data_IF_132937994481
#
_entry.id   IF_132937994481
#
_cell.length_a   1.000
_cell.length_b   1.000
_cell.length_c   1.000
_cell.angle_alpha   90.00
_cell.angle_beta   90.00
_cell.angle_gamma   90.00
#
_symmetry.space_group_name_H-M   'P 1'
#
loop_
_entity.id
_entity.type
_entity.pdbx_description
1 polymer ?
#
# COMPACT_ATOMS: atom_id res chain seq x y z
N UNK A 1 15.07 -5.12 30.88
CA UNK A 1 15.06 -4.90 29.61
C UNK A 1 14.90 -5.26 28.21
N UNK A 2 13.77 -5.78 27.64
CA UNK A 2 14.33 -6.60 26.19
C UNK A 2 15.01 -6.07 25.21
N UNK A 3 15.68 -6.91 24.68
CA UNK A 3 16.48 -6.27 23.53
C UNK A 3 16.07 -5.64 22.44
N UNK A 4 14.96 -5.64 22.05
CA UNK A 4 13.86 -4.72 21.09
C UNK A 4 14.01 -3.50 21.52
N UNK A 5 13.66 -3.20 22.60
CA UNK A 5 13.27 -1.97 23.25
C UNK A 5 14.17 -1.22 23.65
N UNK A 6 15.37 -1.62 24.09
CA UNK A 6 16.54 -0.66 24.12
C UNK A 6 17.03 -0.17 22.82
N UNK A 7 17.25 -1.25 21.57
CA UNK A 7 17.02 -0.91 19.95
C UNK A 7 16.05 0.02 19.39
N UNK A 8 15.06 -0.17 19.98
CA UNK A 8 14.21 1.32 19.86
C UNK A 8 14.65 2.73 20.33
N UNK A 9 14.80 2.53 21.72
CA UNK A 9 15.30 3.69 22.50
C UNK A 9 16.55 4.60 22.15
N UNK A 10 17.83 3.49 21.43
CA UNK A 10 19.09 4.06 21.19
C UNK A 10 18.62 4.21 19.41
N UNK A 11 17.70 3.80 19.19
CA UNK A 11 17.33 4.35 17.84
C UNK A 11 16.69 5.80 17.71
N UNK A 12 15.76 6.20 18.57
CA UNK A 12 15.52 7.66 18.99
C UNK A 12 16.63 8.47 19.30
N UNK A 13 17.70 8.12 20.48
CA UNK A 13 18.30 8.91 20.78
C UNK A 13 19.28 9.26 19.13
N UNK A 14 19.26 8.86 18.26
CA UNK A 14 20.42 8.77 16.92
C UNK A 14 19.40 9.30 15.89
N UNK A 15 18.03 9.62 16.32
CA UNK A 15 17.28 10.06 15.38
C UNK A 15 16.89 9.34 14.30
N UNK A 16 17.25 7.71 14.52
CA UNK A 16 17.34 6.90 13.33
C UNK A 16 15.39 6.20 13.23
N UNK A 17 15.12 5.53 12.24
CA UNK A 17 14.15 4.33 12.70
C UNK A 17 14.46 3.40 13.09
N UNK A 18 13.93 2.47 14.12
CA UNK A 18 13.59 1.92 14.70
C UNK A 18 13.71 0.48 13.43
N UNK A 19 14.86 -0.55 13.82
CA UNK A 19 15.30 -1.97 12.53
C UNK A 19 13.46 -2.64 12.84
N UNK A 20 13.02 -2.40 14.00
CA UNK A 20 11.73 -3.38 13.96
C UNK A 20 10.76 -2.80 12.84
N UNK A 21 10.54 -1.49 12.63
CA UNK A 21 9.83 -0.72 11.94
C UNK A 21 10.48 -1.01 10.51
N UNK A 22 11.94 -0.67 10.42
CA UNK A 22 12.22 -0.57 9.24
C UNK A 22 11.88 -1.75 8.37
N UNK A 23 11.85 -2.86 8.88
CA UNK A 23 11.15 -4.51 8.45
C UNK A 23 10.13 -4.52 8.04
N UNK A 24 9.31 -3.80 8.67
CA UNK A 24 7.61 -3.72 7.72
C UNK A 24 7.23 -2.42 7.15
N UNK A 25 8.02 -1.63 6.81
CA UNK A 25 7.67 -0.41 6.21
C UNK A 25 8.45 0.09 5.00
N UNK A 26 8.76 0.92 4.41
CA UNK A 26 8.89 1.18 3.07
C UNK A 26 10.86 1.47 3.41
N UNK A 27 11.96 1.10 2.47
CA UNK A 27 13.09 1.37 2.88
C UNK A 27 13.13 3.17 2.51
N UNK A 28 13.91 3.78 3.74
CA UNK A 28 13.76 5.15 3.72
C UNK A 28 15.33 5.55 4.59
N UNK A 29 15.77 6.18 3.97
CA UNK A 29 17.30 6.84 4.24
C UNK A 29 16.66 8.27 5.50
N UNK A 30 15.74 8.63 5.64
CA UNK A 30 14.95 10.06 6.34
C UNK A 30 15.06 9.79 7.76
N UNK A 31 15.36 11.01 8.11
CA UNK A 31 15.86 10.57 9.67
C UNK A 31 13.92 10.44 10.44
N UNK A 32 13.75 10.13 11.60
CA UNK A 32 12.83 9.70 12.18
C UNK A 32 11.98 10.96 11.84
N UNK A 33 11.91 12.20 12.55
CA UNK A 33 11.06 12.90 12.17
C UNK A 33 10.33 13.29 10.92
N UNK A 34 11.06 12.88 9.67
CA UNK A 34 10.97 13.25 8.82
C UNK A 34 10.20 11.83 7.95
N UNK A 35 10.43 11.02 8.08
CA UNK A 35 9.76 9.66 8.27
C UNK A 35 8.52 9.53 8.80
N UNK A 36 8.24 10.30 10.14
CA UNK A 36 6.89 9.83 10.87
C UNK A 36 5.93 11.21 10.13
N UNK A 37 6.23 12.28 9.47
CA UNK A 37 5.68 12.97 8.43
C UNK A 37 5.11 12.30 7.46
N UNK A 38 6.15 11.55 6.53
CA UNK A 38 6.25 11.07 5.05
C UNK A 38 4.98 9.35 5.77
N UNK A 39 5.27 9.27 6.69
CA UNK A 39 4.07 8.12 6.80
C UNK A 39 2.75 8.79 6.78
N UNK A 40 2.31 9.82 7.57
CA UNK A 40 1.04 10.00 8.07
C UNK A 40 0.50 10.87 6.54
N UNK A 41 1.03 11.40 5.72
CA UNK A 41 1.48 11.84 4.73
C UNK A 41 0.33 10.61 3.46
N UNK A 42 1.13 9.11 3.79
CA UNK A 42 0.83 8.10 2.73
C UNK A 42 -0.67 7.17 3.82
N UNK A 43 -0.85 7.49 5.24
CA UNK A 43 -2.02 7.09 5.68
C UNK A 43 -3.29 8.09 5.14
N UNK A 44 -3.21 9.41 5.25
CA UNK A 44 -3.96 10.63 5.09
C UNK A 44 -4.43 10.26 2.97
N UNK A 45 -3.16 10.02 2.16
CA UNK A 45 -3.49 9.88 1.18
C UNK A 45 -4.45 8.40 0.96
N UNK A 46 -4.45 7.31 1.94
CA UNK A 46 -5.16 6.14 1.27
C UNK A 46 -6.59 6.26 1.94
N UNK A 47 -6.36 7.47 3.60
CA UNK A 47 -8.18 7.56 3.52
C UNK A 47 -8.88 8.13 3.03
N UNK A 48 -8.40 9.21 2.43
CA UNK A 48 -8.63 9.98 1.19
C UNK A 48 -9.01 9.12 0.18
N UNK A 49 -8.43 8.36 -0.38
CA UNK A 49 -8.98 7.15 -1.72
C UNK A 49 -10.17 6.52 -1.11
N UNK A 50 -9.50 5.93 0.56
CA UNK A 50 -11.15 4.75 0.98
C UNK A 50 -12.61 5.77 0.86
N UNK A 51 -12.30 7.17 1.35
CA UNK A 51 -13.68 7.93 1.67
C UNK A 51 -14.54 8.38 0.34
N UNK A 52 -13.42 8.98 -1.03
CA UNK A 52 -13.54 9.39 -2.08
C UNK A 52 -13.81 8.63 -2.98
N UNK A 53 -13.12 7.73 -3.19
CA UNK A 53 -13.34 6.72 -4.31
C UNK A 53 -11.56 6.55 -5.06
N UNK A 54 -11.70 6.21 -6.24
CA UNK A 54 -10.28 6.00 -7.06
C UNK A 54 -10.14 7.51 -7.44
N UNK A 55 -8.81 7.95 -7.06
CA UNK A 55 -8.83 9.14 -7.33
C UNK A 55 -7.96 9.17 -8.90
N UNK A 56 -7.95 10.37 -9.57
CA UNK A 56 -7.41 10.52 -10.89
C UNK A 56 -5.94 10.26 -11.20
N UNK A 57 -5.16 10.35 -10.09
CA UNK A 57 -3.77 10.61 -10.01
C UNK A 57 -3.36 10.08 -8.89
N UNK A 58 -2.24 8.77 -9.30
CA UNK A 58 -1.69 8.06 -8.11
C UNK A 58 -0.57 8.61 -7.11
N UNK A 59 -0.03 8.54 -6.35
CA UNK A 59 1.22 8.83 -6.04
C UNK A 59 2.00 7.68 -5.89
N UNK A 60 2.09 6.96 -6.82
CA UNK A 60 3.04 6.22 -6.97
C UNK A 60 4.32 5.83 -5.67
N UNK A 61 4.86 6.70 -5.32
CA UNK A 61 5.65 6.64 -4.35
C UNK A 61 5.69 6.53 -3.02
N UNK A 62 4.41 6.75 -2.48
CA UNK A 62 3.65 6.51 -1.65
C UNK A 62 3.64 4.75 -1.24
N UNK A 63 3.65 4.28 -2.82
CA UNK A 63 3.42 2.55 -2.33
C UNK A 63 4.39 1.67 -1.57
N UNK A 64 4.05 0.84 -1.10
CA UNK A 64 5.61 -0.20 -0.37
C UNK A 64 5.83 -0.81 -1.65
N UNK A 65 4.61 -1.34 -2.40
CA UNK A 65 5.42 -1.98 -4.12
C UNK A 65 4.34 -1.20 -5.32
N UNK A 66 4.73 -0.54 -6.03
CA UNK A 66 4.24 -0.35 -6.79
C UNK A 66 4.23 -1.34 -8.21
N UNK A 67 4.90 -2.12 -8.14
CA UNK A 67 4.74 -2.98 -9.45
C UNK A 67 3.72 -4.00 -9.03
N UNK A 68 3.39 -4.60 -8.32
CA UNK A 68 2.35 -4.84 -8.00
C UNK A 68 0.60 -4.52 -8.53
N UNK A 69 0.74 -3.25 -7.96
CA UNK A 69 -0.10 -1.85 -8.19
C UNK A 69 -0.59 -1.94 -9.98
N UNK A 70 0.90 -1.76 -10.73
CA UNK A 70 0.93 -2.03 -12.11
C UNK A 70 0.37 -2.82 -12.69
N UNK A 71 0.23 -4.28 -12.34
CA UNK A 71 0.54 -5.65 -12.88
C UNK A 71 -0.77 -5.48 -12.80
N UNK A 72 -1.52 -5.69 -11.44
CA UNK A 72 -2.92 -5.79 -11.35
C UNK A 72 -3.95 -4.79 -12.10
N UNK A 73 -3.53 -3.62 -11.97
CA UNK A 73 -4.29 -2.99 -13.04
C UNK A 73 -4.01 -3.50 -14.54
N UNK A 74 -3.04 -3.62 -14.98
CA UNK A 74 -2.61 -4.18 -16.19
C UNK A 74 -3.32 -5.59 -16.68
N UNK A 75 -3.43 -6.30 -15.82
CA UNK A 75 -4.25 -7.80 -16.12
C UNK A 75 -5.78 -7.21 -15.96
N UNK A 76 -6.31 -6.94 -14.83
CA UNK A 76 -7.74 -6.27 -15.07
C UNK A 76 -7.91 -5.56 -16.09
N UNK A 77 -7.10 -4.67 -16.83
CA UNK A 77 -7.24 -3.94 -18.23
C UNK A 77 -7.23 -4.93 -19.01
N UNK A 78 -6.08 -5.54 -19.48
CA UNK A 78 -6.16 -6.57 -20.44
C UNK A 78 -7.87 -7.58 -19.94
N UNK A 79 -7.79 -8.20 -19.17
CA UNK A 79 -8.98 -9.45 -19.16
C UNK A 79 -10.35 -8.32 -19.88
N UNK A 80 -10.80 -7.47 -18.98
CA UNK A 80 -11.72 -6.83 -19.75
C UNK A 80 -11.72 -6.56 -20.96
N UNK A 81 -10.99 -6.22 -22.27
CA UNK A 81 -9.96 -6.00 -22.87
C UNK A 81 -10.68 -6.94 -23.99
N UNK A 82 -10.23 -8.34 -23.40
CA UNK A 82 -9.87 -9.63 -24.04
C UNK A 82 -11.31 -10.41 -23.86
N UNK A 83 -11.97 -10.32 -22.89
CA UNK A 83 -13.14 -10.95 -21.99
C UNK A 83 -14.68 -10.47 -22.05
N UNK A 84 -15.23 -9.52 -22.54
CA UNK A 84 -15.77 -8.80 -22.74
C UNK A 84 -16.86 -9.69 -22.47
N UNK A 85 -17.51 -9.40 -21.65
CA UNK A 85 -18.90 -9.75 -20.81
C UNK A 85 -19.27 -11.72 -21.20
N UNK A 86 -18.05 -12.04 -20.69
CA UNK A 86 -17.79 -13.62 -19.64
C UNK A 86 -17.95 -13.06 -18.42
N UNK A 87 -18.89 -14.56 -17.28
CA UNK A 87 -19.09 -14.41 -16.47
C UNK A 87 -17.93 -14.45 -15.32
N UNK A 88 -17.83 -13.08 -14.04
CA UNK A 88 -16.52 -13.21 -13.70
C UNK A 88 -16.04 -14.03 -12.77
N UNK A 89 -16.37 -15.25 -12.56
CA UNK A 89 -16.61 -16.26 -11.61
C UNK A 89 -14.83 -16.52 -10.96
N UNK A 90 -13.98 -16.56 -11.87
CA UNK A 90 -12.80 -16.25 -11.94
C UNK A 90 -11.81 -15.42 -11.63
N UNK A 91 -12.44 -14.61 -11.94
CA UNK A 91 -11.80 -13.33 -11.13
C UNK A 91 -12.07 -13.06 -9.41
N UNK A 92 -13.56 -13.43 -9.40
CA UNK A 92 -13.90 -13.99 -7.89
C UNK A 92 -12.82 -14.16 -6.87
N UNK A 93 -12.28 -15.62 -7.29
CA UNK A 93 -11.37 -16.66 -6.93
C UNK A 93 -10.44 -15.86 -6.49
N UNK A 94 -9.54 -14.88 -7.32
CA UNK A 94 -8.62 -14.30 -7.30
C UNK A 94 -8.30 -13.00 -6.34
N UNK A 95 -9.89 -12.51 -5.60
CA UNK A 95 -10.17 -11.34 -5.56
C UNK A 95 -10.40 -11.56 -3.59
N UNK A 96 -10.54 -13.27 -3.26
CA UNK A 96 -9.89 -13.65 -2.01
C UNK A 96 -8.94 -13.75 -1.41
N UNK A 97 -7.88 -13.75 -2.32
CA UNK A 97 -6.05 -14.26 -1.88
C UNK A 97 -6.01 -12.69 -1.28
N UNK A 98 -5.82 -11.77 -1.79
CA UNK A 98 -5.50 -10.55 -1.44
C UNK A 98 -6.41 -9.56 -0.53
N UNK A 99 -6.28 -9.41 0.89
CA UNK A 99 -7.17 -8.73 1.48
C UNK A 99 -7.01 -6.98 1.01
N UNK A 100 -5.58 -6.14 -0.11
CA UNK A 100 -5.73 -4.99 0.10
C UNK A 100 -6.11 -5.08 -1.72
N UNK A 101 -6.71 -6.06 -2.40
CA UNK A 101 -7.14 -5.83 -3.43
C UNK A 101 -8.73 -5.50 -3.31
N UNK A 102 -9.51 -5.86 -2.05
CA UNK A 102 -11.02 -5.73 -1.54
C UNK A 102 -11.17 -3.62 -1.80
N UNK A 103 -10.02 -3.14 -1.43
CA UNK A 103 -10.29 -1.86 -1.73
C UNK A 103 -10.18 -1.01 -3.04
N UNK A 104 -9.59 -1.99 -3.99
CA UNK A 104 -9.46 -1.41 -5.55
C UNK A 104 -10.59 -1.77 -5.91
N UNK A 105 -11.88 -2.89 -5.73
CA UNK A 105 -12.77 -3.72 -6.79
C UNK A 105 -14.01 -3.32 -6.01
N UNK A 106 -14.26 -2.62 -4.79
CA UNK A 106 -15.68 -1.86 -4.54
C UNK A 106 -16.08 -1.11 -5.81
N UNK A 107 -15.40 -0.05 -5.67
CA UNK A 107 -15.24 0.64 -6.48
C UNK A 107 -15.54 0.98 -8.43
N UNK A 108 -15.33 -0.36 -8.84
CA UNK A 108 -15.41 -0.07 -10.15
C UNK A 108 -16.20 -1.12 -11.10
N UNK A 109 -17.40 -1.34 -10.23
CA UNK A 109 -18.54 -2.13 -10.24
C UNK A 109 -19.83 -1.42 -9.79
N UNK A 110 -20.18 0.24 -10.55
CA UNK A 110 -21.02 1.10 -10.47
C UNK A 110 -21.02 1.84 -11.55
#
# INVERSE_FOLDING_TARGET
MSEDLEGVYTAFIQNSVPEIWSSKSYPSLKPLGSWIKDLVLRCDFINTWMIRGKPLSFWISGFFFPQAFHLVNFFISYASNHYGNQNWSLLKSMKSSLHIVNILTEYCVD
#
